data_IF_339348218386
#
_entry.id   IF_339348218386
#
_cell.length_a   1.000
_cell.length_b   1.000
_cell.length_c   1.000
_cell.angle_alpha   90.00
_cell.angle_beta   90.00
_cell.angle_gamma   90.00
#
_symmetry.space_group_name_H-M   'P 1'
#
loop_
_entity.id
_entity.type
_entity.pdbx_description
1 polymer ?
#
# COMPACT_ATOMS: atom_id res chain seq x y z
N UNK A 1 24.96 -12.31 23.09
CA UNK A 1 25.11 -12.20 21.97
C UNK A 1 25.42 -13.23 21.23
N UNK A 2 24.49 -14.13 21.01
CA UNK A 2 24.79 -15.65 20.56
C UNK A 2 24.27 -15.04 18.76
N UNK A 3 25.38 -14.71 18.15
CA UNK A 3 25.15 -14.21 16.59
C UNK A 3 25.17 -15.51 15.82
N UNK A 4 24.21 -16.26 15.60
CA UNK A 4 23.80 -17.42 14.77
C UNK A 4 24.49 -16.89 13.13
N UNK A 5 25.47 -17.07 12.51
CA UNK A 5 25.63 -16.94 11.09
C UNK A 5 24.80 -17.86 10.07
N UNK A 6 23.53 -17.39 9.67
CA UNK A 6 22.79 -18.52 8.96
C UNK A 6 23.42 -18.66 7.86
N UNK A 7 23.46 -20.31 7.86
CA UNK A 7 24.67 -20.53 6.70
C UNK A 7 23.34 -20.71 5.31
N UNK A 8 23.93 -20.31 3.93
CA UNK A 8 22.86 -19.91 3.29
C UNK A 8 22.02 -21.14 2.55
N UNK A 9 20.72 -21.38 2.91
CA UNK A 9 19.80 -22.33 2.52
C UNK A 9 19.80 -22.38 0.86
N UNK A 10 19.89 -23.39 0.11
CA UNK A 10 19.86 -23.81 -1.18
C UNK A 10 18.74 -23.01 -1.59
N UNK A 11 18.94 -22.54 -3.00
CA UNK A 11 18.06 -21.76 -3.88
C UNK A 11 16.28 -22.48 -3.83
N UNK A 12 16.08 -21.16 -2.83
CA UNK A 12 14.20 -21.45 -2.70
C UNK A 12 14.18 -20.36 -4.22
N UNK A 13 13.07 -21.01 -4.61
CA UNK A 13 12.42 -20.45 -6.08
C UNK A 13 11.07 -19.60 -5.35
N UNK A 14 11.13 -18.08 -5.34
CA UNK A 14 10.63 -17.11 -4.54
C UNK A 14 9.04 -17.58 -4.98
N UNK A 15 8.99 -18.05 -6.26
CA UNK A 15 7.54 -18.54 -6.82
C UNK A 15 6.56 -19.34 -6.28
N UNK A 16 7.42 -20.46 -5.59
CA UNK A 16 7.02 -21.65 -5.13
C UNK A 16 8.05 -22.82 -4.18
N UNK A 17 7.57 -22.48 -3.29
CA UNK A 17 7.76 -23.22 -2.18
C UNK A 17 6.84 -23.72 -1.26
N UNK A 18 7.21 -25.06 -0.25
CA UNK A 18 6.71 -25.12 0.99
C UNK A 18 6.64 -24.05 2.32
N UNK A 19 6.20 -23.38 2.50
CA UNK A 19 5.77 -22.89 3.40
C UNK A 19 6.00 -22.83 4.92
N UNK A 20 5.34 -23.99 4.88
CA UNK A 20 5.21 -24.71 6.58
C UNK A 20 6.86 -25.29 6.44
N UNK A 21 7.25 -26.21 5.47
CA UNK A 21 8.42 -26.53 5.47
C UNK A 21 9.34 -25.67 5.95
N UNK A 22 9.42 -24.30 5.38
CA UNK A 22 10.04 -23.13 4.95
C UNK A 22 10.47 -22.35 6.59
N UNK A 23 8.98 -22.43 7.38
CA UNK A 23 9.19 -21.70 8.82
C UNK A 23 9.37 -23.13 9.77
N UNK A 24 9.12 -24.85 9.98
CA UNK A 24 9.44 -25.44 10.55
C UNK A 24 10.79 -25.63 11.15
N UNK A 25 11.85 -25.39 9.13
CA UNK A 25 13.00 -25.51 9.78
C UNK A 25 14.17 -24.84 9.88
N UNK A 26 13.26 -23.18 10.49
CA UNK A 26 13.97 -21.89 10.35
C UNK A 26 14.99 -21.16 9.17
N UNK A 27 14.33 -21.90 8.19
CA UNK A 27 15.10 -21.64 7.23
C UNK A 27 15.35 -19.63 6.50
N UNK A 28 16.39 -18.77 6.50
CA UNK A 28 16.82 -18.03 5.58
C UNK A 28 16.35 -18.08 4.47
N UNK A 29 16.06 -16.53 3.49
CA UNK A 29 16.59 -16.75 2.26
C UNK A 29 15.83 -15.05 1.91
N UNK A 30 16.88 -15.09 0.89
CA UNK A 30 16.97 -13.55 0.44
C UNK A 30 17.06 -13.42 -1.11
N UNK A 31 16.46 -12.26 -1.58
CA UNK A 31 16.61 -12.09 -3.05
C UNK A 31 16.61 -10.49 -3.37
N UNK A 32 15.88 -10.63 -4.53
CA UNK A 32 15.69 -9.30 -5.42
C UNK A 32 14.41 -9.36 -6.43
N UNK A 33 13.71 -8.81 -6.25
CA UNK A 33 12.48 -8.84 -6.99
C UNK A 33 12.45 -7.30 -7.58
N UNK A 34 12.19 -7.19 -9.26
CA UNK A 34 11.97 -5.78 -10.23
C UNK A 34 10.68 -5.90 -10.00
N UNK A 35 10.35 -4.94 -9.97
CA UNK A 35 9.01 -3.36 -10.27
C UNK A 35 8.20 -4.42 -11.38
N UNK A 36 8.89 -4.57 -12.48
CA UNK A 36 8.07 -5.65 -13.74
C UNK A 36 7.49 -7.19 -13.45
N UNK A 37 8.45 -7.20 -12.04
CA UNK A 37 8.30 -8.83 -11.61
C UNK A 37 6.70 -8.71 -11.03
N UNK A 38 6.25 -7.70 -10.19
CA UNK A 38 4.87 -6.90 -9.26
C UNK A 38 4.12 -6.01 -10.76
N UNK A 39 2.97 -6.92 -11.55
CA UNK A 39 1.82 -6.27 -12.26
C UNK A 39 1.02 -4.99 -11.51
N UNK A 40 0.45 -5.20 -10.33
CA UNK A 40 -0.11 -4.11 -9.72
C UNK A 40 0.78 -3.17 -9.36
N UNK A 41 2.10 -3.64 -8.81
CA UNK A 41 3.19 -2.24 -8.16
C UNK A 41 3.49 -1.60 -9.32
N UNK A 42 3.75 -2.64 -10.39
CA UNK A 42 3.93 -1.66 -11.65
C UNK A 42 2.79 -0.82 -12.53
N UNK A 43 1.36 -0.59 -12.44
CA UNK A 43 0.63 0.26 -12.46
C UNK A 43 0.57 1.50 -11.58
N UNK A 44 1.12 1.43 -10.65
CA UNK A 44 1.21 2.49 -9.64
C UNK A 44 2.52 3.39 -9.76
N UNK A 45 3.57 3.05 -10.56
CA UNK A 45 4.38 3.59 -11.33
C UNK A 45 3.80 4.56 -12.49
N UNK A 46 4.14 5.96 -12.59
CA UNK A 46 4.10 6.57 -14.25
C UNK A 46 5.01 6.19 -15.57
N UNK A 47 4.36 6.36 -16.69
CA UNK A 47 4.99 6.23 -17.69
C UNK A 47 6.11 7.10 -18.18
N UNK A 48 6.13 8.17 -17.06
CA UNK A 48 7.17 9.24 -17.46
C UNK A 48 7.91 9.08 -16.37
N UNK A 49 8.45 8.14 -15.59
CA UNK A 49 9.60 7.93 -14.57
C UNK A 49 10.79 7.49 -15.25
N UNK A 50 11.85 8.11 -14.78
CA UNK A 50 13.01 7.77 -15.10
C UNK A 50 13.38 6.19 -15.52
N UNK A 51 13.23 5.67 -14.26
CA UNK A 51 13.12 4.23 -14.55
C UNK A 51 12.61 3.73 -13.40
N UNK A 52 11.18 3.17 -14.43
CA UNK A 52 10.03 2.08 -14.49
C UNK A 52 10.57 0.83 -13.56
N UNK A 53 11.16 -0.05 -13.98
CA UNK A 53 11.75 -1.00 -13.27
C UNK A 53 12.90 -1.18 -11.86
N UNK A 54 12.79 -0.33 -11.22
CA UNK A 54 13.14 -0.88 -9.99
C UNK A 54 13.38 -1.97 -9.42
N UNK A 55 14.36 -2.19 -8.05
CA UNK A 55 14.42 -3.25 -7.65
C UNK A 55 14.40 -3.15 -6.21
N UNK A 56 13.67 -4.01 -5.86
CA UNK A 56 13.60 -4.45 -3.94
C UNK A 56 14.62 -5.65 -3.89
N UNK A 57 15.14 -5.46 -2.34
CA UNK A 57 15.32 -6.12 -2.08
C UNK A 57 14.51 -7.17 -1.27
N UNK A 58 14.72 -8.00 -1.05
CA UNK A 58 14.19 -8.89 0.13
C UNK A 58 14.42 -10.00 1.10
N UNK A 59 14.17 -10.01 2.50
CA UNK A 59 14.86 -11.20 3.44
C UNK A 59 13.48 -11.88 3.95
N UNK A 60 13.64 -13.17 3.99
CA UNK A 60 12.29 -14.42 4.48
C UNK A 60 12.79 -15.17 5.65
N UNK A 61 12.50 -15.10 6.57
CA UNK A 61 13.23 -15.59 7.83
C UNK A 61 11.69 -16.87 8.28
N UNK A 62 11.82 -18.10 8.56
CA UNK A 62 11.27 -18.80 8.96
C UNK A 62 11.20 -19.12 10.45
N UNK A 63 10.15 -19.71 11.07
CA UNK A 63 10.49 -19.36 12.82
C UNK A 63 9.42 -20.31 12.91
N UNK A 64 9.60 -21.15 14.24
CA UNK A 64 8.00 -21.44 15.33
C UNK A 64 8.13 -20.97 16.86
N UNK A 65 6.92 -20.92 17.12
CA UNK A 65 6.60 -20.65 18.45
C UNK A 65 5.86 -20.75 19.24
N UNK A 66 6.34 -21.45 20.54
CA UNK A 66 4.70 -22.80 21.13
C UNK A 66 3.52 -21.48 21.39
N UNK A 67 2.67 -22.32 20.81
CA UNK A 67 1.05 -21.29 20.98
C UNK A 67 0.16 -22.54 21.59
N UNK A 68 -1.03 -22.12 22.18
CA UNK A 68 -2.18 -22.84 22.97
C UNK A 68 -2.83 -23.30 21.53
N UNK A 69 -3.74 -24.30 21.18
CA UNK A 69 -4.07 -24.10 19.92
C UNK A 69 -5.43 -24.71 20.54
N UNK A 70 -6.33 -24.94 19.34
CA UNK A 70 -8.02 -25.02 19.87
C UNK A 70 -8.47 -26.24 20.82
N UNK A 71 -7.72 -27.08 20.78
CA UNK A 71 -7.95 -28.53 21.79
C UNK A 71 -6.97 -28.42 23.25
N UNK A 72 -6.33 -27.21 23.19
CA UNK A 72 -5.61 -26.69 24.90
C UNK A 72 -4.88 -27.40 24.91
N UNK A 73 -3.55 -27.70 23.56
CA UNK A 73 -2.43 -28.20 23.83
C UNK A 73 -1.19 -27.24 23.39
N UNK A 74 -0.75 -27.10 23.79
CA UNK A 74 0.70 -26.26 23.29
C UNK A 74 1.06 -26.99 22.18
N UNK A 75 1.41 -26.20 21.07
CA UNK A 75 2.00 -27.11 19.97
C UNK A 75 2.90 -25.79 19.50
N UNK A 76 3.80 -25.98 18.13
CA UNK A 76 4.81 -25.01 17.27
C UNK A 76 3.94 -24.47 15.76
N UNK A 77 3.46 -22.80 16.59
CA UNK A 77 3.02 -22.57 15.68
C UNK A 77 4.17 -21.86 14.43
N UNK A 78 3.90 -21.85 13.17
CA UNK A 78 4.85 -21.31 12.57
C UNK A 78 4.89 -19.84 11.96
N UNK A 79 5.38 -19.48 11.76
CA UNK A 79 5.70 -17.47 11.37
C UNK A 79 6.45 -17.38 10.70
N UNK A 80 7.00 -16.27 9.56
CA UNK A 80 7.43 -15.85 8.79
C UNK A 80 7.53 -14.49 8.71
N UNK A 81 8.91 -14.09 8.88
CA UNK A 81 9.17 -12.38 8.70
C UNK A 81 9.88 -12.23 7.70
N UNK A 82 9.35 -11.10 7.20
CA UNK A 82 9.84 -10.58 5.86
C UNK A 82 10.00 -9.37 5.99
N UNK A 83 11.45 -8.83 5.61
CA UNK A 83 12.26 -7.84 5.51
C UNK A 83 12.14 -6.90 3.98
N UNK A 84 11.77 -6.06 3.41
CA UNK A 84 11.56 -5.50 1.71
C UNK A 84 12.22 -3.94 1.78
N UNK A 85 13.36 -3.65 1.13
CA UNK A 85 13.63 -2.86 1.05
C UNK A 85 13.83 -2.29 -0.49
N UNK A 86 13.40 -0.72 -0.64
CA UNK A 86 14.01 -0.60 -1.79
C UNK A 86 13.24 0.63 -2.42
N UNK A 87 13.50 1.44 -3.74
CA UNK A 87 12.67 2.33 -4.06
C UNK A 87 11.43 1.74 -5.29
N UNK A 88 10.31 2.70 -5.41
CA UNK A 88 9.79 2.95 -6.67
C UNK A 88 9.03 4.14 -6.89
N UNK A 89 9.00 4.91 -8.05
CA UNK A 89 8.48 6.17 -8.47
C UNK A 89 7.08 5.85 -8.62
N UNK A 90 6.51 6.92 -8.02
CA UNK A 90 5.09 7.23 -7.60
C UNK A 90 4.86 8.98 -7.88
N UNK A 91 3.86 9.38 -8.66
CA UNK A 91 3.06 10.20 -9.12
C UNK A 91 2.93 11.34 -7.86
N UNK A 92 3.61 12.55 -7.42
CA UNK A 92 3.39 13.31 -6.49
C UNK A 92 1.84 14.18 -6.82
N UNK A 93 0.87 13.79 -5.83
CA UNK A 93 -0.45 14.40 -6.03
C UNK A 93 -0.46 16.02 -6.01
N UNK A 94 0.96 16.91 -5.57
CA UNK A 94 0.64 18.31 -5.99
C UNK A 94 1.19 18.63 -7.41
N UNK A 95 2.35 18.26 -7.67
CA UNK A 95 2.82 18.75 -8.77
C UNK A 95 2.76 18.13 -10.09
N UNK A 96 1.84 16.51 -10.07
CA UNK A 96 1.96 15.88 -10.85
C UNK A 96 3.15 14.97 -11.47
N UNK A 97 4.23 15.11 -10.46
CA UNK A 97 5.83 15.07 -11.40
C UNK A 97 5.77 13.69 -10.73
N UNK A 98 6.82 12.67 -11.25
CA UNK A 98 7.13 11.54 -10.75
C UNK A 98 8.62 11.65 -9.83
N UNK A 99 8.06 11.34 -8.76
CA UNK A 99 9.19 10.96 -7.31
C UNK A 99 9.71 9.62 -6.74
N UNK A 100 10.67 9.87 -6.43
CA UNK A 100 11.01 8.21 -5.78
C UNK A 100 10.69 8.06 -4.58
N UNK A 101 9.80 7.40 -3.86
CA UNK A 101 9.20 6.79 -3.14
C UNK A 101 10.17 5.58 -2.23
N UNK A 102 10.89 5.86 -1.07
CA UNK A 102 11.55 4.84 -0.69
C UNK A 102 10.50 3.48 0.69
N UNK A 103 10.36 2.60 0.27
CA UNK A 103 10.00 1.09 1.41
C UNK A 103 11.21 0.80 1.84
N UNK A 104 10.67 0.68 3.33
CA UNK A 104 11.42 -0.37 4.45
C UNK A 104 10.39 -1.35 5.07
N UNK A 105 10.32 -2.34 4.54
CA UNK A 105 9.20 -3.19 5.56
C UNK A 105 9.70 -3.90 6.35
N UNK A 106 9.06 -3.93 7.12
CA UNK A 106 9.50 -5.14 8.24
C UNK A 106 7.86 -6.07 8.79
N UNK A 107 7.82 -7.22 8.58
CA UNK A 107 6.36 -7.78 8.75
C UNK A 107 6.93 -9.35 9.05
N UNK A 108 5.85 -9.92 10.25
CA UNK A 108 5.91 -10.74 10.46
C UNK A 108 4.13 -11.64 10.52
N UNK A 109 4.23 -12.65 9.95
CA UNK A 109 2.65 -13.37 9.60
C UNK A 109 2.92 -14.69 10.43
N UNK A 110 1.97 -14.83 10.59
CA UNK A 110 1.01 -16.32 11.50
C UNK A 110 0.94 -17.00 10.30
N UNK A 111 1.28 -18.19 10.36
CA UNK A 111 0.99 -18.70 9.17
C UNK A 111 -0.34 -20.08 9.69
N UNK A 112 -1.50 -20.00 8.83
CA UNK A 112 -2.38 -20.78 9.07
C UNK A 112 -2.58 -21.73 7.98
N UNK A 113 -3.64 -22.94 8.71
CA UNK A 113 -4.41 -23.68 7.12
C UNK A 113 -5.06 -23.39 6.17
N UNK A 114 -6.05 -22.63 6.81
CA UNK A 114 -7.07 -22.30 6.23
C UNK A 114 -7.68 -20.96 6.60
N UNK A 115 -8.20 -19.92 5.49
CA UNK A 115 -9.13 -19.30 5.52
C UNK A 115 -10.21 -18.65 6.88
N UNK A 116 -10.34 -19.65 7.56
CA UNK A 116 -11.35 -19.85 8.85
C UNK A 116 -10.53 -19.74 9.68
N UNK A 117 -9.28 -20.04 9.75
CA UNK A 117 -8.26 -19.78 10.91
C UNK A 117 -7.70 -18.41 10.80
N UNK A 118 -7.92 -18.08 9.82
CA UNK A 118 -7.07 -16.70 9.82
C UNK A 118 -8.41 -15.47 10.51
N UNK A 119 -9.30 -15.96 9.95
CA UNK A 119 -10.33 -14.90 10.23
C UNK A 119 -10.78 -14.64 11.69
N UNK A 120 -10.60 -16.27 12.02
CA UNK A 120 -10.87 -16.31 13.78
C UNK A 120 -9.34 -15.52 14.71
N UNK A 121 -8.77 -15.26 14.08
CA UNK A 121 -7.71 -14.21 14.76
C UNK A 121 -7.70 -13.23 15.47
N UNK A 122 -7.17 -12.54 15.99
CA UNK A 122 -8.01 -10.89 16.86
C UNK A 122 -7.40 -10.09 15.85
N UNK A 123 -7.72 -9.24 15.33
CA UNK A 123 -7.30 -8.06 14.70
C UNK A 123 -6.88 -7.23 15.35
N UNK A 124 -6.74 -7.50 16.98
CA UNK A 124 -5.79 -6.18 18.00
C UNK A 124 -5.15 -7.01 18.25
N UNK A 125 -3.91 -7.65 17.60
CA UNK A 125 -2.77 -7.93 17.34
C UNK A 125 -1.76 -7.05 16.36
N UNK A 126 -1.63 -5.86 16.37
CA UNK A 126 -1.13 -4.79 15.33
C UNK A 126 -0.08 -5.24 14.86
N UNK A 127 1.18 -5.97 15.76
CA UNK A 127 2.07 -6.41 15.44
C UNK A 127 2.10 -7.87 14.48
N UNK A 128 1.03 -8.83 14.30
CA UNK A 128 1.71 -9.97 13.61
C UNK A 128 -0.25 -10.17 12.65
N UNK A 129 0.20 -10.49 11.45
CA UNK A 129 -0.80 -10.61 10.30
C UNK A 129 -0.78 -12.01 9.98
N UNK A 130 -2.13 -12.66 9.71
CA UNK A 130 -2.38 -13.95 9.58
C UNK A 130 -2.38 -14.27 7.99
N UNK A 131 -2.00 -15.55 7.81
CA UNK A 131 -1.85 -15.60 5.87
C UNK A 131 -2.18 -17.11 6.29
N UNK A 132 -2.88 -17.46 5.46
CA UNK A 132 -2.82 -19.03 4.90
C UNK A 132 -1.71 -19.44 4.18
N UNK A 133 -1.00 -20.64 5.13
CA UNK A 133 -0.02 -21.38 4.12
C UNK A 133 -0.54 -22.41 3.38
N UNK A 134 1.10 -22.41 2.47
CA UNK A 134 0.49 -23.36 1.15
C UNK A 134 2.40 -23.80 1.13
N UNK A 135 2.06 -25.59 0.17
CA UNK A 135 3.38 -26.00 -0.07
C UNK A 135 3.73 -25.62 -1.31
N UNK A 136 3.13 -24.83 -2.24
CA UNK A 136 2.90 -23.97 -3.38
C UNK A 136 2.79 -22.86 -3.13
N UNK A 137 3.66 -21.86 -2.31
CA UNK A 137 3.72 -20.66 -1.47
C UNK A 137 4.18 -19.80 -2.80
N UNK A 138 3.62 -18.32 -3.36
CA UNK A 138 4.49 -17.06 -4.05
C UNK A 138 4.65 -16.04 -3.59
N UNK A 139 5.53 -16.65 -2.65
CA UNK A 139 6.16 -14.98 -1.99
C UNK A 139 6.91 -13.87 -2.75
N UNK A 140 6.72 -13.78 -3.84
CA UNK A 140 6.59 -12.79 -4.87
C UNK A 140 5.16 -12.25 -5.02
N UNK A 141 4.05 -12.80 -4.81
CA UNK A 141 3.06 -12.11 -4.72
C UNK A 141 2.73 -11.36 -3.47
N UNK A 142 3.03 -12.23 -2.02
CA UNK A 142 2.98 -11.43 -1.02
C UNK A 142 4.11 -10.07 -0.75
N UNK A 143 5.04 -10.20 -1.59
CA UNK A 143 5.81 -8.77 -1.91
C UNK A 143 5.40 -7.87 -2.44
N UNK A 144 4.16 -8.24 -3.34
CA UNK A 144 3.45 -7.43 -3.75
C UNK A 144 2.74 -6.44 -3.05
N UNK A 145 1.58 -7.50 -2.65
CA UNK A 145 0.94 -7.22 -1.75
C UNK A 145 1.36 -6.32 -0.87
N UNK A 146 2.29 -6.50 0.14
CA UNK A 146 2.64 -5.68 1.23
C UNK A 146 3.48 -4.59 1.04
N UNK A 147 4.11 -4.23 -0.32
CA UNK A 147 4.64 -2.83 -0.91
C UNK A 147 3.31 -1.94 -1.61
N UNK A 148 1.82 -2.88 -2.05
CA UNK A 148 1.08 -2.20 -2.26
C UNK A 148 0.37 -1.49 -0.92
N UNK A 149 0.15 -1.98 0.50
CA UNK A 149 -0.41 -2.06 1.39
C UNK A 149 0.39 -0.92 2.10
N UNK A 150 2.05 -1.14 1.59
CA UNK A 150 3.15 0.24 2.12
C UNK A 150 3.05 1.82 1.50
N UNK A 151 1.99 1.64 0.15
CA UNK A 151 1.93 2.78 -0.43
C UNK A 151 1.41 3.97 0.58
N UNK A 152 2.18 5.54 0.29
CA UNK A 152 1.28 6.34 1.52
C UNK A 152 0.06 7.11 0.66
N UNK A 153 -0.91 7.46 1.44
CA UNK A 153 -1.93 7.23 1.30
C UNK A 153 -2.71 8.75 0.19
N UNK A 154 -1.69 9.56 0.45
CA UNK A 154 -0.94 10.34 -0.45
C UNK A 154 0.06 11.01 -0.81
N UNK A 155 0.58 10.23 -2.06
CA UNK A 155 1.87 10.43 -2.49
C UNK A 155 2.45 11.45 -3.02
N UNK A 156 3.54 12.23 -2.64
CA UNK A 156 3.94 13.35 -2.21
C UNK A 156 5.32 13.59 -2.09
N UNK A 157 6.19 14.37 -3.05
CA UNK A 157 7.58 14.79 -2.37
C UNK A 157 7.61 15.21 -0.79
N UNK A 158 8.73 15.09 -0.10
CA UNK A 158 8.27 15.72 0.74
C UNK A 158 8.57 17.36 1.25
N UNK A 159 9.32 17.97 0.27
CA UNK A 159 9.20 19.23 0.20
C UNK A 159 8.63 19.46 -1.37
N UNK A 160 7.50 19.54 -2.29
CA UNK A 160 6.91 19.37 -3.34
C UNK A 160 7.74 20.60 -3.58
N UNK A 161 8.39 20.78 -4.89
CA UNK A 161 9.36 22.17 -5.54
C UNK A 161 7.89 22.99 -5.93
N UNK A 162 7.06 22.60 -6.48
CA UNK A 162 5.67 23.34 -7.09
C UNK A 162 4.48 23.28 -6.53
N UNK A 163 3.57 23.45 -7.03
CA UNK A 163 2.37 23.80 -6.68
C UNK A 163 1.90 23.52 -8.37
N UNK A 164 0.95 22.14 -8.98
CA UNK A 164 0.05 22.37 -10.17
C UNK A 164 -0.70 23.37 -10.21
N UNK A 165 -0.76 23.72 -11.58
CA UNK A 165 -1.80 25.26 -11.79
C UNK A 165 -3.22 25.01 -11.69
N UNK A 166 -3.81 23.80 -11.82
CA UNK A 166 -4.94 23.19 -11.48
C UNK A 166 -5.28 23.34 -10.22
N UNK A 167 -4.66 22.91 -9.30
CA UNK A 167 -4.59 23.09 -7.90
C UNK A 167 -4.32 24.85 -7.48
N UNK A 168 -3.96 25.61 -7.95
CA UNK A 168 -3.80 26.94 -7.83
C UNK A 168 -4.94 27.90 -7.79
N UNK A 169 -6.15 27.32 -8.07
CA UNK A 169 -7.25 28.29 -7.73
C UNK A 169 -7.60 28.57 -7.18
N UNK A 170 -7.50 28.50 -5.75
CA UNK A 170 -7.83 28.36 -4.32
C UNK A 170 -7.02 30.04 -3.60
N UNK A 171 -6.78 30.88 -4.34
CA UNK A 171 -6.08 32.01 -4.47
C UNK A 171 -7.48 33.36 -4.10
N UNK A 172 -8.34 33.11 -3.97
CA UNK A 172 -10.29 34.09 -4.02
C UNK A 172 -10.40 33.81 -2.85
N UNK A 173 -10.03 32.77 -1.99
CA UNK A 173 -10.86 32.54 -1.00
C UNK A 173 -10.44 33.30 0.29
N UNK A 174 -9.61 34.32 -0.11
CA UNK A 174 -8.71 35.44 1.50
C UNK A 174 -9.36 36.51 1.42
N UNK A 175 -10.36 36.15 1.86
CA UNK A 175 -11.42 37.88 2.16
C UNK A 175 -12.40 37.65 3.36
N UNK A 176 -12.11 36.94 4.27
CA UNK A 176 -12.67 35.78 5.36
C UNK A 176 -11.95 35.86 6.45
N UNK A 177 -11.29 36.90 6.99
CA UNK A 177 -10.98 37.56 8.06
C UNK A 177 -11.39 38.85 8.52
N UNK A 178 -12.64 38.76 9.07
CA UNK A 178 -12.45 40.20 9.97
C UNK A 178 -13.80 40.32 10.51
N UNK A 179 -14.32 40.15 12.27
CA UNK A 179 -15.23 40.97 13.09
C UNK A 179 -16.51 40.56 12.84
N UNK A 180 -16.98 39.79 14.42
CA UNK A 180 -18.07 39.99 14.79
C UNK A 180 -18.45 41.65 15.07
N UNK A 181 -19.16 42.17 14.40
CA UNK A 181 -20.35 43.62 14.78
C UNK A 181 -21.45 43.62 13.44
N UNK A 182 -22.65 43.79 14.46
CA UNK A 182 -23.67 45.11 14.00
C UNK A 182 -23.98 45.38 12.34
N UNK A 183 -24.91 45.02 12.12
CA UNK A 183 -26.43 45.80 11.20
C UNK A 183 -25.57 47.02 10.42
N UNK A 184 -25.67 46.69 8.66
CA UNK A 184 -26.62 47.37 7.96
C UNK A 184 -26.08 48.25 7.22
N UNK A 185 -25.37 47.93 5.61
CA UNK A 185 -25.72 48.74 4.59
C UNK A 185 -25.17 48.28 3.34
N UNK A 186 -26.01 48.36 2.53
CA UNK A 186 -26.10 47.65 1.31
C UNK A 186 -24.89 48.27 0.19
N UNK A 187 -24.30 47.27 -0.37
CA UNK A 187 -22.95 47.21 -1.38
C UNK A 187 -23.15 46.13 -2.31
N UNK A 188 -23.23 46.52 -3.81
CA UNK A 188 -23.06 45.67 -4.56
C UNK A 188 -22.00 44.76 -4.89
N UNK A 189 -21.90 43.20 -4.60
CA UNK A 189 -21.18 42.56 -5.25
C UNK A 189 -21.43 42.37 -6.30
N UNK A 190 -20.28 42.34 -7.62
CA UNK A 190 -20.39 41.91 -8.93
C UNK A 190 -20.02 40.22 -8.87
N UNK A 191 -21.79 39.91 -9.41
CA UNK A 191 -22.10 38.41 -9.36
C UNK A 191 -21.14 37.66 -10.06
N UNK A 192 -20.19 37.18 -9.93
CA UNK A 192 -19.35 36.07 -10.77
C UNK A 192 -20.50 34.97 -11.05
N UNK A 193 -20.32 34.74 -11.93
CA UNK A 193 -21.17 33.58 -12.55
C UNK A 193 -20.66 32.20 -11.91
N UNK A 194 -21.13 31.61 -11.83
CA UNK A 194 -21.40 29.90 -10.52
C UNK A 194 -20.30 29.13 -11.86
N UNK A 195 -19.72 28.91 -10.98
CA UNK A 195 -18.86 27.82 -11.86
C UNK A 195 -19.56 26.45 -12.39
N UNK A 196 -20.27 26.23 -11.57
CA UNK A 196 -20.77 25.18 -11.85
C UNK A 196 -22.47 25.43 -12.64
N UNK A 197 -22.40 26.45 -12.92
CA UNK A 197 -23.99 26.92 -13.93
C UNK A 197 -24.05 25.89 -14.74
N UNK A 198 -23.34 25.45 -15.42
CA UNK A 198 -22.82 24.40 -16.75
C UNK A 198 -23.17 23.39 -16.33
N UNK A 199 -23.49 22.89 -14.84
CA UNK A 199 -24.29 21.63 -14.53
C UNK A 199 -25.44 21.38 -14.61
N UNK A 200 -25.86 22.63 -14.67
CA UNK A 200 -27.72 22.75 -13.99
C UNK A 200 -28.24 22.16 -15.73
N UNK A 201 -27.66 21.43 -16.85
CA UNK A 201 -28.19 21.19 -17.96
C UNK A 201 -27.88 19.52 -18.10
N UNK A 202 -27.66 18.90 -16.85
CA UNK A 202 -27.49 17.47 -16.93
C UNK A 202 -28.58 17.13 -15.94
N UNK A 203 -29.17 17.52 -14.86
CA UNK A 203 -30.41 17.61 -14.28
C UNK A 203 -31.72 17.20 -15.27
N UNK A 204 -31.96 17.18 -16.69
CA UNK A 204 -33.00 16.58 -17.50
C UNK A 204 -32.36 15.71 -18.60
N UNK A 205 -32.25 14.30 -17.70
CA UNK A 205 -32.02 12.99 -18.27
C UNK A 205 -32.60 11.98 -17.83
N UNK A 206 -34.03 12.29 -18.01
CA UNK A 206 -34.66 10.53 -17.88
C UNK A 206 -35.59 10.19 -19.05
N UNK A 207 -35.05 9.60 -19.73
CA UNK A 207 -35.58 8.54 -20.46
C UNK A 207 -36.83 8.55 -21.54
N UNK A 208 -37.06 8.44 -22.78
CA UNK A 208 -38.05 7.08 -23.40
C UNK A 208 -38.52 7.78 -24.68
N UNK A 209 -37.92 6.95 -25.46
CA UNK A 209 -39.24 6.23 -26.81
C UNK A 209 -39.33 7.08 -27.95
N UNK A 210 -39.19 6.65 -29.07
CA UNK A 210 -39.65 6.36 -30.37
C UNK A 210 -38.88 5.93 -31.12
N UNK A 211 -38.96 4.78 -31.68
CA UNK A 211 -39.16 4.26 -33.57
C UNK A 211 -38.39 5.21 -34.24
N UNK A 212 -37.47 4.58 -35.31
CA UNK A 212 -37.79 4.10 -36.14
C UNK A 212 -36.62 3.14 -37.14
#
# INVERSE_FOLDING_TARGET
MTQHPGKPAGLVDPRAFDLFEFARSGRQAAGTVRVSQLPRMLNEVPQEAPDRDTAFTWQAEGATQPELQDDGTEGPQPYLRLAIHGAAWLECQRCLSPYEQAFNVDATYRIVNTEEEAEEFPLDEDEVDVIVGSRQFDLVDLIEEELLLSLPLVPKHDACPEVHESLSSGASGLEGEETVKGEAEEGEEPKRPNPFAALEGLKSGESGDKKH
#
